data_IF_611400778686
#
_entry.id   IF_611400778686
#
_cell.length_a   1.000
_cell.length_b   1.000
_cell.length_c   1.000
_cell.angle_alpha   90.00
_cell.angle_beta   90.00
_cell.angle_gamma   90.00
#
_symmetry.space_group_name_H-M   'P 1'
#
loop_
_entity.id
_entity.type
_entity.pdbx_description
1 polymer ?
#
# COMPACT_ATOMS: atom_id res chain seq x y z
N UNK A 1 23.43 3.27 -5.03
CA UNK A 1 23.85 1.62 -5.91
C UNK A 1 23.67 1.80 -7.08
N UNK A 2 24.42 0.85 -7.50
CA UNK A 2 24.99 0.12 -8.54
C UNK A 2 23.78 0.47 -9.83
N UNK A 3 23.58 0.02 -11.12
CA UNK A 3 22.84 -0.43 -12.07
C UNK A 3 22.12 -1.00 -11.79
N UNK A 4 22.46 -2.76 -11.68
CA UNK A 4 21.89 -3.65 -11.80
C UNK A 4 20.97 -3.95 -10.25
N UNK A 5 21.46 -3.27 -9.19
CA UNK A 5 21.44 -2.96 -8.11
C UNK A 5 20.00 -1.92 -7.81
N UNK A 6 20.15 -0.73 -8.68
CA UNK A 6 19.09 0.06 -8.70
C UNK A 6 17.77 -0.49 -9.60
N UNK A 7 18.19 -1.28 -10.34
CA UNK A 7 17.00 -2.46 -11.21
C UNK A 7 15.94 -3.39 -9.84
N UNK A 8 16.45 -4.09 -9.46
CA UNK A 8 16.30 -4.94 -8.09
C UNK A 8 15.53 -4.36 -7.29
N UNK A 9 16.50 -2.97 -6.68
CA UNK A 9 15.38 -2.29 -6.14
C UNK A 9 13.63 -1.83 -6.69
N UNK A 10 13.62 -1.32 -8.04
CA UNK A 10 12.52 -0.62 -8.63
C UNK A 10 11.18 -1.80 -8.89
N UNK A 11 12.35 -3.34 -9.50
CA UNK A 11 11.34 -4.50 -9.43
C UNK A 11 10.75 -4.62 -7.98
N UNK A 12 11.13 -4.63 -7.02
CA UNK A 12 10.46 -4.42 -5.43
C UNK A 12 9.70 -3.38 -5.18
N UNK A 13 10.19 -2.69 -5.77
CA UNK A 13 9.03 -1.24 -5.57
C UNK A 13 7.79 -1.56 -6.39
N UNK A 14 8.15 -1.48 -7.24
CA UNK A 14 7.04 -1.84 -8.39
C UNK A 14 5.87 -3.07 -7.65
N UNK A 15 6.70 -4.03 -7.31
CA UNK A 15 5.55 -5.53 -6.81
C UNK A 15 5.39 -4.74 -5.11
N UNK A 16 5.78 -4.04 -4.70
CA UNK A 16 4.71 -3.29 -2.75
C UNK A 16 3.68 -2.37 -3.76
N UNK A 17 3.37 -2.04 -4.83
CA UNK A 17 2.74 -1.00 -5.38
C UNK A 17 1.28 -2.23 -5.71
N UNK A 18 2.13 -3.18 -6.53
CA UNK A 18 0.84 -3.90 -6.79
C UNK A 18 0.10 -4.38 -5.84
N UNK A 19 0.72 -5.27 -4.65
CA UNK A 19 0.32 -5.80 -3.63
C UNK A 19 -0.51 -5.10 -2.51
N UNK A 20 -0.44 -3.48 -2.37
CA UNK A 20 -1.07 -2.68 -2.18
C UNK A 20 -1.94 -2.70 -3.35
N UNK A 21 -2.27 -2.23 -4.05
CA UNK A 21 -3.39 -2.35 -5.25
C UNK A 21 -4.12 -3.54 -4.94
N UNK A 22 -4.09 -4.70 -4.91
CA UNK A 22 -4.36 -5.82 -4.42
C UNK A 22 -5.10 -5.59 -3.16
N UNK A 23 -4.66 -5.92 -2.65
CA UNK A 23 -5.27 -5.15 -0.89
C UNK A 23 -6.03 -4.23 -0.94
N UNK A 24 -6.28 -3.02 -1.19
CA UNK A 24 -7.40 -1.75 -1.42
C UNK A 24 -7.95 -2.30 -2.22
N UNK A 25 -8.12 -3.18 -2.92
CA UNK A 25 -9.41 -3.84 -4.28
C UNK A 25 -10.26 -4.52 -3.33
N UNK A 26 -9.39 -5.50 -2.67
CA UNK A 26 -10.03 -6.48 -1.88
C UNK A 26 -10.65 -5.99 -0.84
N UNK A 27 -10.37 -5.17 0.04
CA UNK A 27 -10.75 -4.18 1.23
C UNK A 27 -12.13 -3.73 1.03
N UNK A 28 -12.00 -2.76 -0.22
CA UNK A 28 -13.00 -1.68 -0.82
C UNK A 28 -14.11 -3.25 -1.19
N UNK A 29 -13.68 -4.19 -1.33
CA UNK A 29 -15.12 -5.01 -1.68
C UNK A 29 -15.91 -5.73 -0.72
N UNK A 30 -15.30 -5.83 1.04
CA UNK A 30 -15.67 -6.24 1.76
C UNK A 30 -15.86 -5.48 2.92
N UNK A 31 -15.61 -4.20 3.07
CA UNK A 31 -15.84 -3.25 3.99
C UNK A 31 -16.97 -2.84 3.18
N UNK A 32 -18.38 -2.64 4.50
CA UNK A 32 -19.82 -2.00 4.06
C UNK A 32 -20.02 -0.35 4.40
N UNK A 33 -18.97 0.11 5.00
CA UNK A 33 -19.04 1.74 5.23
C UNK A 33 -18.24 2.18 3.83
N UNK A 34 -19.29 3.13 3.05
CA UNK A 34 -19.14 3.93 1.80
C UNK A 34 -18.03 4.93 1.99
N UNK A 35 -17.67 5.39 3.12
CA UNK A 35 -16.48 6.58 3.08
C UNK A 35 -15.03 5.73 3.20
N UNK A 36 -15.26 4.51 3.81
CA UNK A 36 -13.91 3.74 3.63
C UNK A 36 -13.54 2.89 2.38
N UNK A 37 -14.45 2.80 1.87
CA UNK A 37 -14.84 1.85 0.79
C UNK A 37 -14.05 3.18 -0.37
N UNK A 38 -14.31 4.00 -0.51
CA UNK A 38 -14.30 5.29 -1.29
C UNK A 38 -12.41 5.56 -0.87
N UNK A 39 -12.17 5.75 0.02
CA UNK A 39 -10.89 6.02 0.79
C UNK A 39 -9.96 5.21 -0.14
N UNK A 40 -10.31 3.47 0.18
CA UNK A 40 -9.68 2.28 -0.32
C UNK A 40 -9.55 2.51 -1.87
N UNK A 41 -10.40 3.28 -2.54
CA UNK A 41 -10.52 3.20 -3.92
C UNK A 41 -9.92 4.09 -4.22
N UNK A 42 -9.68 4.99 -3.83
CA UNK A 42 -9.04 6.40 -4.28
C UNK A 42 -7.24 5.64 -3.81
N UNK A 43 -6.74 5.17 -2.41
CA UNK A 43 -5.88 5.00 -2.08
C UNK A 43 -5.00 3.78 -3.68
N UNK A 44 -5.81 3.13 -3.66
CA UNK A 44 -5.50 1.39 -4.51
C UNK A 44 -5.16 2.65 -6.25
N UNK A 45 -6.14 3.99 -6.75
CA UNK A 45 -5.70 4.91 -7.67
C UNK A 45 -4.39 5.69 -7.43
N UNK A 46 -4.13 5.58 -6.56
CA UNK A 46 -2.88 6.28 -6.10
C UNK A 46 -1.44 5.43 -6.51
N UNK A 47 -1.70 4.15 -5.82
CA UNK A 47 -0.50 3.15 -5.97
C UNK A 47 -0.38 2.71 -7.88
N UNK A 48 -1.84 2.62 -8.55
CA UNK A 48 -1.39 3.25 -9.36
C UNK A 48 -0.56 3.87 -10.41
N UNK A 49 -0.90 4.96 -9.62
CA UNK A 49 -0.19 6.05 -10.76
C UNK A 49 1.75 5.67 -9.97
N UNK A 50 2.16 5.36 -8.50
CA UNK A 50 2.58 5.08 -8.01
C UNK A 50 4.00 3.97 -9.06
N UNK A 51 3.24 3.12 -9.46
CA UNK A 51 3.64 1.51 -10.31
C UNK A 51 3.91 2.20 -11.47
N UNK A 52 3.14 3.16 -12.38
CA UNK A 52 3.51 3.54 -13.61
C UNK A 52 4.68 4.58 -13.34
N UNK A 53 4.97 5.19 -12.55
CA UNK A 53 6.41 6.35 -12.34
C UNK A 53 7.41 5.26 -12.02
N UNK A 54 7.31 4.28 -11.10
CA UNK A 54 8.13 3.10 -11.22
C UNK A 54 9.03 2.53 -12.33
N UNK A 55 7.75 1.88 -12.92
CA UNK A 55 8.31 1.49 -14.49
C UNK A 55 8.36 2.28 -15.55
N UNK A 56 8.37 4.02 -15.62
CA UNK A 56 8.88 4.56 -16.43
C UNK A 56 10.35 4.97 -15.99
N UNK A 57 10.72 4.74 -14.48
CA UNK A 57 12.14 5.44 -14.16
C UNK A 57 12.66 3.78 -14.49
N UNK A 58 11.90 2.75 -14.31
CA UNK A 58 12.83 1.41 -14.71
C UNK A 58 13.05 1.32 -16.07
N UNK A 59 12.07 1.60 -17.10
CA UNK A 59 12.92 1.58 -18.64
C UNK A 59 13.81 3.37 -19.09
N UNK A 60 13.72 4.19 -18.08
CA UNK A 60 14.78 5.48 -18.42
C UNK A 60 16.33 5.14 -18.02
N UNK A 61 16.43 4.07 -16.70
CA UNK A 61 17.32 3.38 -16.45
C UNK A 61 17.92 2.57 -17.34
N UNK A 62 17.11 1.43 -18.07
CA UNK A 62 17.71 0.35 -18.54
C UNK A 62 18.09 0.79 -20.12
N UNK A 63 17.62 1.96 -20.81
CA UNK A 63 17.50 2.86 -22.04
C UNK A 63 19.34 2.56 -22.54
N UNK A 64 19.46 2.01 -23.50
CA UNK A 64 20.71 2.16 -23.92
C UNK A 64 21.88 1.34 -23.37
N UNK A 65 21.33 0.35 -22.55
CA UNK A 65 22.04 -0.99 -21.46
C UNK A 65 22.40 -2.21 -22.58
N UNK A 66 22.67 -3.13 -23.01
CA UNK A 66 23.01 -4.07 -23.70
C UNK A 66 22.10 -5.40 -22.84
N UNK A 67 21.55 -5.36 -21.52
CA UNK A 67 21.45 -6.34 -20.51
C UNK A 67 19.82 -6.43 -21.30
N UNK A 68 19.71 -7.40 -22.45
CA UNK A 68 18.71 -8.09 -22.77
C UNK A 68 18.36 -8.96 -21.43
N UNK A 69 17.29 -8.82 -21.09
CA UNK A 69 16.77 -9.50 -19.52
C UNK A 69 16.68 -10.48 -20.30
N UNK A 70 17.69 -12.14 -19.07
CA UNK A 70 17.18 -13.21 -19.12
C UNK A 70 16.67 -13.58 -18.43
N UNK A 71 14.61 -13.72 -18.76
CA UNK A 71 13.68 -13.58 -17.91
C UNK A 71 13.38 -15.09 -16.99
N UNK A 72 14.56 -15.72 -17.43
CA UNK A 72 14.01 -17.25 -16.56
C UNK A 72 14.52 -16.98 -15.01
N UNK A 73 15.60 -16.28 -14.48
CA UNK A 73 15.93 -16.82 -13.19
C UNK A 73 15.11 -15.96 -11.92
N UNK A 74 15.12 -14.93 -12.13
CA UNK A 74 13.76 -13.57 -11.54
C UNK A 74 13.01 -13.85 -10.92
N UNK A 75 12.41 -14.69 -11.48
CA UNK A 75 10.38 -14.90 -12.14
C UNK A 75 10.92 -16.10 -10.67
N UNK A 76 11.33 -16.85 -10.14
CA UNK A 76 11.42 -18.25 -9.28
C UNK A 76 11.51 -17.79 -8.05
N UNK A 77 12.83 -16.79 -7.53
CA UNK A 77 13.04 -16.55 -6.56
C UNK A 77 12.11 -15.23 -5.88
N UNK A 78 11.31 -14.50 -6.77
CA UNK A 78 10.43 -13.68 -6.56
C UNK A 78 9.06 -14.45 -5.93
N UNK A 79 8.49 -15.04 -6.43
CA UNK A 79 7.33 -16.21 -6.64
C UNK A 79 7.60 -16.48 -4.56
N UNK A 80 9.06 -16.72 -4.19
CA UNK A 80 9.11 -17.45 -3.15
C UNK A 80 9.03 -16.40 -1.84
N UNK A 81 8.79 -15.25 -1.77
CA UNK A 81 8.50 -14.51 -1.14
C UNK A 81 6.86 -14.19 -0.86
N UNK A 82 6.29 -14.32 -0.92
CA UNK A 82 4.69 -14.60 -1.81
C UNK A 82 4.23 -15.21 -0.43
N UNK A 83 4.54 -14.78 1.12
CA UNK A 83 3.38 -14.99 1.93
C UNK A 83 4.04 -14.25 2.74
N UNK A 84 2.92 -13.08 3.76
CA UNK A 84 1.67 -13.82 3.55
C UNK A 84 0.43 -12.64 3.68
N UNK A 85 -0.76 -12.77 2.92
CA UNK A 85 -2.26 -11.81 3.75
C UNK A 85 -2.91 -13.00 4.69
N UNK A 86 -2.36 -13.70 5.70
CA UNK A 86 -2.99 -14.29 6.33
C UNK A 86 -4.38 -14.17 7.32
N UNK A 87 -4.30 -12.77 7.42
CA UNK A 87 -5.34 -11.33 7.67
C UNK A 87 -6.58 -11.87 7.11
N UNK A 88 -6.54 -11.90 5.78
CA UNK A 88 -7.65 -11.76 5.00
C UNK A 88 -8.12 -13.21 4.53
N UNK A 89 -7.32 -14.13 4.60
CA UNK A 89 -7.59 -15.71 4.58
C UNK A 89 -8.84 -15.97 5.70
N UNK A 90 -8.94 -15.53 6.73
CA UNK A 90 -9.47 -15.36 8.42
C UNK A 90 -10.61 -14.88 8.08
N UNK A 91 -11.14 -13.12 7.32
CA UNK A 91 -12.39 -13.01 7.21
C UNK A 91 -12.86 -13.44 6.20
N UNK A 92 -14.48 -13.54 7.25
CA UNK A 92 -15.47 -14.27 6.09
C UNK A 92 -16.21 -12.71 5.44
N UNK A 93 -16.16 -12.67 4.47
CA UNK A 93 -16.61 -11.05 3.80
C UNK A 93 -18.14 -10.92 3.73
N UNK A 94 -18.94 -12.23 3.44
CA UNK A 94 -20.60 -12.04 4.42
C UNK A 94 -20.83 -11.37 5.94
N UNK A 95 -19.67 -11.31 6.35
CA UNK A 95 -20.58 -10.96 8.40
C UNK A 95 -19.08 -10.00 8.46
N UNK A 96 -18.66 -9.28 8.07
CA UNK A 96 -17.24 -8.31 8.44
C UNK A 96 -18.27 -7.37 9.92
N UNK A 97 -17.66 -7.54 10.52
CA UNK A 97 -18.03 -6.78 11.88
C UNK A 97 -17.53 -5.58 11.74
N UNK A 98 -17.97 -4.00 12.58
CA UNK A 98 -16.89 -2.86 12.44
C UNK A 98 -15.31 -3.34 13.04
N UNK A 99 -15.21 -4.06 13.90
CA UNK A 99 -14.12 -4.40 14.59
C UNK A 99 -13.36 -4.83 13.89
N UNK A 100 -13.66 -6.04 12.73
CA UNK A 100 -12.86 -6.90 11.72
C UNK A 100 -12.44 -5.71 10.62
N UNK A 101 -13.43 -4.50 10.29
CA UNK A 101 -13.07 -3.73 9.30
C UNK A 101 -11.95 -2.74 10.45
N UNK A 102 -12.29 -2.05 11.43
CA UNK A 102 -10.32 -1.42 12.27
C UNK A 102 -9.69 -2.02 12.07
N UNK A 103 -9.86 -3.69 12.04
CA UNK A 103 -7.98 -4.06 12.21
C UNK A 103 -7.88 -4.44 10.83
N UNK A 104 -8.27 -4.28 9.71
CA UNK A 104 -8.24 -4.18 8.72
C UNK A 104 -7.37 -2.78 8.48
N UNK A 105 -8.16 -2.21 8.74
CA UNK A 105 -7.79 -0.47 8.28
C UNK A 105 -6.40 -0.31 9.16
N UNK A 106 -5.92 -0.82 10.50
CA UNK A 106 -4.80 -0.86 11.16
C UNK A 106 -3.49 -1.62 10.21
N UNK A 107 -4.06 -2.89 9.93
CA UNK A 107 -3.04 -3.27 8.60
C UNK A 107 -2.81 -2.49 7.19
N UNK A 108 -3.59 -2.01 7.08
CA UNK A 108 -3.62 -0.74 5.75
C UNK A 108 -2.10 -0.05 6.38
N UNK A 109 -2.62 0.82 7.72
CA UNK A 109 -1.83 1.77 7.88
C UNK A 109 -0.28 1.32 8.10
N UNK A 110 -0.14 0.03 8.68
CA UNK A 110 1.27 -0.55 9.11
C UNK A 110 1.90 -0.38 7.60
N UNK A 111 1.19 -0.99 6.91
CA UNK A 111 1.57 -1.37 5.29
C UNK A 111 2.16 0.23 4.50
N UNK A 112 1.40 1.15 4.77
CA UNK A 112 1.72 2.44 4.31
C UNK A 112 3.11 3.12 5.16
N UNK A 113 3.24 2.88 6.36
CA UNK A 113 4.47 3.16 7.33
C UNK A 113 5.38 2.33 6.82
N UNK A 114 5.21 1.36 5.98
CA UNK A 114 6.60 0.47 6.11
C UNK A 114 6.77 0.75 4.89
N UNK A 115 6.16 1.48 4.00
CA UNK A 115 6.30 1.42 2.44
C UNK A 115 7.00 2.82 2.99
N UNK A 116 6.24 3.78 3.17
CA UNK A 116 7.24 5.13 3.38
C UNK A 116 8.39 5.06 3.84
N UNK A 117 8.73 4.06 5.07
CA UNK A 117 10.48 3.54 5.64
C UNK A 117 11.43 3.35 4.56
N UNK A 118 10.80 2.24 3.49
CA UNK A 118 10.93 1.78 2.74
C UNK A 118 11.77 3.00 1.25
N UNK A 119 10.43 3.60 0.76
CA UNK A 119 11.20 4.95 0.15
C UNK A 119 11.97 5.63 0.75
N UNK A 120 12.06 5.93 1.80
CA UNK A 120 13.18 6.79 2.70
C UNK A 120 14.31 6.38 2.86
N UNK A 121 14.28 4.89 2.76
CA UNK A 121 15.97 4.41 2.94
C UNK A 121 15.90 4.30 1.61
N UNK A 122 15.10 4.45 0.00
CA UNK A 122 15.91 4.06 -1.03
C UNK A 122 16.16 5.68 -1.74
N UNK A 123 15.65 6.44 -1.09
CA UNK A 123 15.99 8.03 -1.50
C UNK A 123 17.76 8.35 -0.49
N UNK A 124 17.95 8.21 0.43
CA UNK A 124 19.19 7.69 0.75
C UNK A 124 20.18 7.03 0.11
N UNK A 125 20.01 5.74 -0.13
CA UNK A 125 20.97 5.37 -1.06
C UNK A 125 21.03 5.79 -2.58
N UNK A 126 19.76 6.71 -2.68
CA UNK A 126 20.23 7.31 -4.37
C UNK A 126 21.70 7.90 -4.99
N UNK A 127 21.76 7.43 -5.81
CA UNK A 127 23.29 8.58 -6.16
C UNK A 127 22.68 9.03 -6.91
N UNK A 128 21.05 9.57 -7.77
CA UNK A 128 20.80 10.60 -8.40
C UNK A 128 20.28 11.56 -8.04
N UNK A 129 20.34 12.40 -8.35
CA UNK A 129 19.64 13.93 -7.74
C UNK A 129 17.70 13.31 -8.16
N UNK A 130 17.91 13.23 -9.38
CA UNK A 130 16.30 12.83 -9.50
C UNK A 130 15.73 11.48 -9.09
N UNK A 131 16.92 10.07 -8.75
CA UNK A 131 16.11 8.96 -8.53
C UNK A 131 15.77 9.44 -6.87
N UNK A 132 16.58 10.32 -6.21
CA UNK A 132 16.49 10.81 -4.87
C UNK A 132 15.04 11.86 -4.50
N UNK A 133 14.66 12.29 -5.55
CA UNK A 133 13.62 13.27 -5.72
C UNK A 133 12.11 12.14 -5.70
N UNK A 134 12.43 11.05 -6.53
CA UNK A 134 11.67 10.13 -6.78
C UNK A 134 10.73 9.30 -5.52
N UNK A 135 12.06 9.10 -5.04
CA UNK A 135 11.83 8.16 -4.06
C UNK A 135 11.23 9.42 -3.06
N UNK A 136 11.86 10.19 -2.36
CA UNK A 136 11.09 11.04 -1.51
C UNK A 136 9.88 11.63 -1.91
N UNK A 137 9.04 11.89 -3.11
CA UNK A 137 7.80 12.16 -3.37
C UNK A 137 7.50 10.90 -3.32
N UNK A 138 7.44 9.71 -3.48
CA UNK A 138 6.91 8.40 -3.18
C UNK A 138 6.25 8.26 -1.63
N UNK A 139 7.57 8.60 -0.86
CA UNK A 139 7.71 8.39 0.66
C UNK A 139 6.79 9.07 1.42
N UNK A 140 6.46 10.74 0.74
CA UNK A 140 5.58 11.97 1.49
C UNK A 140 4.10 11.40 0.93
N UNK A 141 3.84 10.58 -0.10
CA UNK A 141 2.34 9.70 -0.64
C UNK A 141 2.14 8.72 0.22
N UNK A 142 3.12 7.93 0.62
CA UNK A 142 2.48 7.19 1.52
C UNK A 142 2.77 7.21 3.08
N UNK A 143 3.17 8.74 3.48
CA UNK A 143 2.66 9.37 4.59
C UNK A 143 1.55 10.05 4.81
N UNK A 144 1.09 10.45 3.66
CA UNK A 144 -0.34 11.24 3.56
C UNK A 144 -1.63 9.68 3.71
N UNK A 145 -0.93 8.93 2.96
CA UNK A 145 -2.04 7.53 3.02
C UNK A 145 -2.27 7.32 4.26
N UNK A 146 -1.24 7.23 4.65
CA UNK A 146 -1.11 6.54 6.27
C UNK A 146 -2.27 7.18 7.25
N UNK A 147 -1.92 9.07 6.50
CA UNK A 147 -2.56 9.52 7.94
C UNK A 147 -4.02 10.05 7.42
N UNK A 148 -4.51 9.53 5.98
CA UNK A 148 -5.91 9.15 5.69
C UNK A 148 -6.81 7.97 5.95
N UNK A 149 -5.83 6.46 6.13
CA UNK A 149 -6.59 5.88 6.40
C UNK A 149 -6.66 6.11 8.49
N UNK A 150 -5.54 6.59 8.74
CA UNK A 150 -5.51 6.74 10.80
C UNK A 150 -7.45 7.60 10.76
N UNK A 151 -7.22 8.99 9.98
CA UNK A 151 -8.80 9.61 9.97
C UNK A 151 -9.56 8.60 9.97
N UNK A 152 -9.91 7.75 8.85
CA UNK A 152 -11.02 6.69 9.28
C UNK A 152 -11.02 6.04 9.61
N UNK A 153 -10.07 5.22 10.49
CA UNK A 153 -10.03 4.99 11.88
C UNK A 153 -11.16 5.33 12.90
N UNK A 154 -10.16 6.48 13.19
CA UNK A 154 -11.00 7.64 14.18
C UNK A 154 -12.40 7.90 13.97
N UNK A 155 -12.77 8.37 12.72
CA UNK A 155 -13.96 8.31 12.48
C UNK A 155 -14.54 7.15 12.28
N UNK A 156 -14.64 6.58 12.13
CA UNK A 156 -15.20 4.71 12.16
C UNK A 156 -15.64 4.68 13.79
N UNK A 157 -14.57 4.45 14.78
CA UNK A 157 -14.38 4.51 16.13
C UNK A 157 -15.49 5.19 16.83
N UNK A 158 -15.01 6.60 16.57
CA UNK A 158 -16.05 7.80 17.08
C UNK A 158 -17.90 7.60 16.77
N UNK A 159 -18.04 7.10 15.50
CA UNK A 159 -19.49 6.75 15.03
C UNK A 159 -19.55 5.79 15.83
N UNK A 160 -18.89 4.76 16.82
CA UNK A 160 -19.93 3.55 17.75
C UNK A 160 -19.65 4.14 18.75
N UNK A 161 -18.93 4.83 19.12
CA UNK A 161 -19.17 5.24 20.40
C UNK A 161 -20.25 6.39 20.68
N UNK A 162 -20.73 7.10 20.08
CA UNK A 162 -22.03 8.21 19.51
C UNK A 162 -23.50 6.91 20.02
N UNK A 163 -23.46 6.02 18.79
CA UNK A 163 -24.03 4.90 18.54
C UNK A 163 -24.51 4.05 20.06
N UNK A 164 -23.35 3.74 20.66
CA UNK A 164 -23.69 2.95 21.70
C UNK A 164 -24.31 3.82 23.06
N UNK A 165 -23.77 4.88 22.90
CA UNK A 165 -24.42 6.00 23.87
C UNK A 165 -26.04 6.57 23.54
N UNK A 166 -26.62 6.01 22.22
CA UNK A 166 -27.84 6.12 22.23
C UNK A 166 -28.90 5.47 22.59
N UNK A 167 -28.41 4.39 22.27
CA UNK A 167 -28.90 2.94 22.82
C UNK A 167 -29.15 3.20 24.16
N UNK A 168 -28.33 3.54 25.46
CA UNK A 168 -28.56 3.42 26.44
C UNK A 168 -28.87 4.70 27.31
N UNK A 169 -29.75 5.89 26.21
CA UNK A 169 -30.10 6.31 26.84
C UNK A 169 -31.80 6.70 26.63
N UNK A 170 -32.49 5.64 25.75
CA UNK A 170 -33.92 6.09 25.02
C UNK A 170 -34.10 4.45 26.53
N UNK A 171 -34.38 3.94 27.45
CA UNK A 171 -34.64 3.74 28.65
C UNK A 171 -35.02 4.65 29.73
N UNK A 172 -35.96 5.81 29.72
CA UNK A 172 -36.48 5.90 30.79
C UNK A 172 -36.62 7.39 30.60
#
# INVERSE_FOLDING_TARGET
>A
MGSPEMVSIVHRAIDRERDAIQTYLGLAKIVKDANAKNVLIHLASDEVGHMTKLEQHLISVLRGKDWVLQRAEVVDAMAAQMTESSVLEKINPQNLAKADTLKVLEVAIDREVAANRFYLQMADGAKTPSAREMFLGLAKEEELHAKILRAEVDSIGQNGFWFDMQEFTMEQ
#
